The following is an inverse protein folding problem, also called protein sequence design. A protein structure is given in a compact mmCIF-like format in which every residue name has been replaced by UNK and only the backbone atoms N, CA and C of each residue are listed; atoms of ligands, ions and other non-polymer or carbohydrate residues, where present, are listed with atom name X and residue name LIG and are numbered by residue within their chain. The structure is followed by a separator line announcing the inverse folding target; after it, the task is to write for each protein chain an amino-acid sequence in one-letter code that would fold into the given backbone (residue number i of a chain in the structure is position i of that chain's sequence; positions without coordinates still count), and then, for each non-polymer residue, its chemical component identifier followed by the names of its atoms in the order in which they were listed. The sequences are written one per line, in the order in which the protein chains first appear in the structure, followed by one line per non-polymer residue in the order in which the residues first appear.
data_IF_530514782290
#
_entry.id   IF_530514782290
#
_cell.length_a   1.000
_cell.length_b   1.000
_cell.length_c   1.000
_cell.angle_alpha   90.00
_cell.angle_beta   90.00
_cell.angle_gamma   90.00
#
_symmetry.space_group_name_H-M   'P 1'
#
loop_
_entity.id
_entity.type
_entity.pdbx_description
1 polymer ?
#
# COMPACT_ATOMS: atom_id res chain seq x y z
N UNK A 1 25.55 44.75 19.44
CA UNK A 1 25.05 45.19 20.95
C UNK A 1 24.73 43.65 21.92
N UNK A 2 25.17 43.80 23.03
CA UNK A 2 24.59 42.17 23.94
C UNK A 2 23.33 42.04 23.88
N UNK A 3 22.79 41.03 24.48
CA UNK A 3 22.54 40.85 25.51
C UNK A 3 22.80 38.76 25.60
N UNK A 4 22.93 38.56 26.72
CA UNK A 4 23.75 37.05 27.37
C UNK A 4 22.00 37.00 28.19
N UNK A 5 22.20 35.25 28.63
CA UNK A 5 21.24 34.63 29.56
C UNK A 5 21.76 32.87 28.86
N UNK A 6 22.73 32.53 29.59
CA UNK A 6 22.76 32.21 31.25
C UNK A 6 21.44 31.73 31.95
N UNK A 7 21.31 30.41 32.24
CA UNK A 7 22.20 29.64 33.28
C UNK A 7 21.35 28.19 33.40
N UNK A 8 21.48 26.80 33.34
CA UNK A 8 21.44 26.06 34.69
C UNK A 8 21.08 24.44 34.69
N UNK A 9 21.77 23.31 34.65
CA UNK A 9 22.49 22.50 35.51
C UNK A 9 21.83 21.83 36.55
N UNK A 10 22.09 20.12 35.85
CA UNK A 10 22.13 19.16 36.76
C UNK A 10 20.98 18.51 37.64
N UNK A 11 20.95 17.28 37.54
CA UNK A 11 21.79 15.98 38.39
C UNK A 11 20.67 14.99 37.94
N UNK A 12 22.01 13.71 38.59
CA UNK A 12 21.66 12.19 38.43
C UNK A 12 21.37 12.11 39.72
N UNK A 13 20.45 10.68 39.85
CA UNK A 13 20.57 9.70 40.92
C UNK A 13 20.23 8.19 40.72
N UNK A 14 21.24 7.66 41.46
CA UNK A 14 21.43 5.85 41.11
C UNK A 14 21.16 5.59 42.57
N UNK A 15 19.92 4.26 42.77
CA UNK A 15 20.19 3.57 44.07
C UNK A 15 19.76 1.94 43.43
N UNK A 16 19.58 1.26 44.19
CA UNK A 16 20.50 -0.17 44.28
C UNK A 16 19.89 -1.42 44.76
N UNK A 17 20.63 -3.04 44.42
CA UNK A 17 20.34 -4.00 44.93
C UNK A 17 20.53 -4.39 46.31
N UNK A 18 19.74 -5.31 46.80
CA UNK A 18 19.96 -5.94 47.85
C UNK A 18 18.81 -7.48 48.19
N UNK A 19 20.15 -8.74 48.15
CA UNK A 19 19.49 -10.09 48.06
C UNK A 19 20.33 -10.71 49.61
N UNK A 20 20.76 -11.85 50.06
CA UNK A 20 19.41 -13.33 50.38
C UNK A 20 19.36 -13.71 51.57
N UNK A 21 18.57 -15.09 51.42
CA UNK A 21 18.89 -16.15 52.53
C UNK A 21 18.29 -17.24 52.01
N UNK A 22 19.56 -18.52 52.18
CA UNK A 22 19.41 -19.73 51.81
C UNK A 22 18.57 -20.58 52.84
N UNK A 23 17.74 -21.91 52.81
CA UNK A 23 17.85 -23.06 53.84
C UNK A 23 17.24 -24.33 53.33
N UNK A 24 18.62 -25.22 53.32
CA UNK A 24 18.83 -26.56 53.61
C UNK A 24 18.28 -27.60 53.68
N UNK A 25 17.54 -28.47 53.64
CA UNK A 25 17.34 -29.81 53.63
C UNK A 25 17.47 -30.83 52.86
N UNK A 26 18.52 -32.18 53.41
CA UNK A 26 18.43 -33.05 52.87
C UNK A 26 18.16 -34.11 53.07
N UNK A 27 17.02 -34.88 52.45
CA UNK A 27 16.40 -36.18 52.14
C UNK A 27 17.42 -37.54 51.82
N UNK A 28 16.94 -38.50 52.19
CA UNK A 28 17.25 -39.73 51.42
C UNK A 28 17.50 -39.96 50.09
N UNK A 29 17.85 -39.58 49.21
CA UNK A 29 17.59 -40.15 47.63
C UNK A 29 17.71 -41.30 47.33
N UNK A 30 16.86 -41.82 46.09
CA UNK A 30 17.00 -43.03 45.67
C UNK A 30 17.93 -43.09 44.87
N UNK A 31 18.64 -44.36 44.40
CA UNK A 31 19.73 -44.74 43.48
C UNK A 31 18.93 -44.50 42.07
N UNK A 32 19.63 -42.74 42.03
CA UNK A 32 19.92 -42.70 40.58
C UNK A 32 20.64 -42.98 39.97
N UNK A 33 20.08 -43.59 38.83
CA UNK A 33 20.96 -44.51 37.75
C UNK A 33 21.79 -43.16 36.74
N UNK A 34 20.90 -42.36 36.71
CA UNK A 34 21.73 -41.19 35.60
C UNK A 34 21.25 -39.60 36.21
N UNK A 35 21.72 -38.19 36.15
CA UNK A 35 21.16 -37.43 36.38
C UNK A 35 21.16 -36.37 35.22
N UNK A 36 21.80 -36.98 34.04
CA UNK A 36 21.39 -36.43 32.55
C UNK A 36 21.84 -37.71 31.29
N UNK A 37 21.61 -36.96 30.32
CA UNK A 37 20.99 -37.96 29.27
C UNK A 37 22.64 -38.42 29.18
N UNK A 38 23.87 -37.54 28.88
CA UNK A 38 25.15 -38.37 28.50
C UNK A 38 25.67 -39.44 29.81
N UNK A 39 25.40 -39.55 31.11
CA UNK A 39 25.07 -40.70 31.64
C UNK A 39 24.42 -42.18 31.65
N UNK A 40 24.13 -41.71 30.49
CA UNK A 40 23.08 -43.23 29.79
C UNK A 40 23.68 -43.64 28.70
N UNK A 41 24.16 -44.99 28.65
CA UNK A 41 25.17 -45.78 27.71
C UNK A 41 24.15 -45.45 26.25
N UNK A 42 24.88 -45.47 25.05
CA UNK A 42 23.91 -45.50 23.87
C UNK A 42 22.81 -43.92 24.16
N UNK A 43 21.99 -44.87 23.20
CA UNK A 43 20.79 -43.63 22.41
C UNK A 43 19.85 -43.19 23.84
N UNK A 44 20.28 -43.70 25.05
CA UNK A 44 18.96 -43.58 26.29
C UNK A 44 19.03 -42.00 27.04
N UNK A 45 18.09 -41.99 27.38
CA UNK A 45 17.71 -40.62 27.68
C UNK A 45 17.75 -40.91 29.34
N UNK A 46 17.88 -39.59 30.07
CA UNK A 46 17.62 -40.12 31.80
C UNK A 46 16.13 -39.35 32.06
N UNK A 47 15.35 -40.05 32.51
CA UNK A 47 14.12 -39.51 32.58
C UNK A 47 13.84 -40.23 33.93
N UNK A 48 13.88 -39.69 35.06
CA UNK A 48 13.33 -39.85 36.65
C UNK A 48 14.26 -40.57 37.46
N UNK A 49 15.43 -40.33 36.99
CA UNK A 49 16.67 -41.00 37.49
C UNK A 49 16.90 -42.06 36.71
N UNK A 50 16.09 -42.56 36.08
CA UNK A 50 16.76 -44.11 35.04
C UNK A 50 16.79 -43.77 33.46
N UNK A 51 17.69 -44.95 32.97
CA UNK A 51 18.08 -44.66 31.61
C UNK A 51 17.00 -45.20 30.62
N UNK A 52 16.06 -44.18 30.33
CA UNK A 52 15.03 -44.93 28.95
C UNK A 52 15.23 -44.77 27.63
N UNK A 53 14.95 -45.79 26.74
CA UNK A 53 14.98 -45.40 25.13
C UNK A 53 14.11 -44.49 25.11
N UNK A 54 14.49 -43.47 24.18
CA UNK A 54 13.44 -42.70 23.16
C UNK A 54 12.78 -42.99 22.46
N UNK A 55 11.45 -42.95 22.80
CA UNK A 55 10.21 -43.52 22.01
C UNK A 55 10.18 -42.69 20.85
N UNK A 56 10.60 -43.55 19.76
CA UNK A 56 10.05 -42.99 18.14
C UNK A 56 8.99 -42.38 17.83
N UNK A 57 8.01 -43.11 18.79
CA UNK A 57 6.54 -42.59 17.72
C UNK A 57 5.66 -41.38 18.67
N UNK A 58 6.26 -40.47 18.99
CA UNK A 58 5.72 -39.64 19.54
C UNK A 58 5.71 -38.34 18.49
N UNK A 59 6.63 -38.53 17.12
CA UNK A 59 6.47 -37.76 15.95
C UNK A 59 5.30 -38.87 14.65
N UNK A 60 4.70 -38.01 14.43
CA UNK A 60 3.97 -38.31 13.26
C UNK A 60 2.08 -39.01 13.86
N UNK A 61 1.85 -38.03 14.72
CA UNK A 61 -0.16 -38.06 14.06
C UNK A 61 -0.09 -37.09 13.21
N UNK A 62 -0.42 -37.02 12.62
CA UNK A 62 -0.51 -35.73 11.51
C UNK A 62 -1.90 -35.09 12.22
N UNK A 63 -1.54 -33.95 12.47
CA UNK A 63 -2.84 -32.78 12.59
C UNK A 63 -3.39 -32.53 11.27
N UNK A 64 -4.84 -32.48 11.23
CA UNK A 64 -5.46 -32.14 9.90
C UNK A 64 -5.15 -30.71 10.50
N UNK A 65 -4.21 -30.36 8.95
CA UNK A 65 -4.29 -29.22 8.17
C UNK A 65 -5.26 -28.06 9.26
N UNK A 66 -5.42 -27.00 9.47
CA UNK A 66 -6.27 -26.05 9.72
C UNK A 66 -6.98 -25.98 8.23
N UNK A 67 -8.44 -26.46 8.02
CA UNK A 67 -8.73 -25.76 6.64
C UNK A 67 -7.72 -23.95 6.06
N UNK A 68 -7.15 -24.38 4.98
CA UNK A 68 -6.99 -23.29 4.86
C UNK A 68 -7.65 -22.53 3.99
N UNK A 69 -8.13 -21.40 5.17
CA UNK A 69 -9.01 -20.45 4.89
C UNK A 69 -7.73 -19.14 3.66
N UNK A 70 -8.27 -19.93 2.66
CA UNK A 70 -8.18 -18.91 1.40
C UNK A 70 -8.52 -17.72 1.54
N UNK A 71 -7.76 -17.10 1.70
CA UNK A 71 -8.26 -15.44 2.22
C UNK A 71 -8.39 -15.17 0.47
N UNK A 72 -9.57 -14.46 0.01
CA UNK A 72 -10.01 -14.13 -1.47
C UNK A 72 -8.57 -13.60 -1.87
N UNK A 73 -8.14 -14.11 -2.60
CA UNK A 73 -7.00 -13.85 -3.56
C UNK A 73 -6.88 -12.21 -3.77
N UNK A 74 -5.61 -11.36 -3.01
CA UNK A 74 -6.20 -9.85 -3.26
C UNK A 74 -6.31 -9.83 -5.11
N UNK A 75 -7.30 -8.67 -4.99
CA UNK A 75 -7.75 -8.18 -6.75
C UNK A 75 -6.24 -8.05 -7.20
N UNK A 76 -5.89 -8.80 -8.36
CA UNK A 76 -4.90 -9.22 -8.96
C UNK A 76 -4.82 -8.20 -9.85
N UNK A 77 -5.57 -7.17 -10.12
CA UNK A 77 -5.91 -6.22 -11.33
C UNK A 77 -4.87 -5.09 -11.26
N UNK A 78 -4.31 -5.24 -12.38
CA UNK A 78 -3.01 -4.16 -11.95
C UNK A 78 -3.83 -2.99 -12.87
N UNK A 79 -3.13 -2.03 -13.26
CA UNK A 79 -3.56 -0.83 -14.40
C UNK A 79 -2.80 -0.97 -15.56
N UNK A 80 -3.40 -1.13 -16.66
CA UNK A 80 -2.78 -1.39 -18.18
C UNK A 80 -2.91 0.10 -19.00
N UNK A 81 -1.96 0.32 -19.47
CA UNK A 81 -2.02 1.51 -20.19
C UNK A 81 -3.15 1.35 -21.50
N UNK A 82 -4.06 2.87 -21.85
CA UNK A 82 -4.90 2.84 -22.75
C UNK A 82 -4.11 3.67 -24.11
N UNK A 83 -4.07 3.16 -25.46
CA UNK A 83 -3.79 3.67 -26.55
C UNK A 83 -4.28 5.21 -26.44
N UNK A 84 -3.48 6.31 -26.64
CA UNK A 84 -4.31 7.48 -27.17
C UNK A 84 -3.58 7.54 -28.51
N UNK A 85 -4.54 7.97 -29.53
CA UNK A 85 -3.73 7.75 -30.83
C UNK A 85 -5.14 8.72 -31.74
N UNK A 86 -4.16 9.93 -32.05
CA UNK A 86 -5.21 10.85 -32.68
C UNK A 86 -5.91 11.49 -31.20
N UNK A 87 -7.60 11.59 -31.65
CA UNK A 87 -8.46 11.82 -30.94
C UNK A 87 -9.47 10.34 -30.20
N UNK A 88 -8.74 9.50 -30.39
CA UNK A 88 -8.86 8.10 -29.50
C UNK A 88 -8.41 7.89 -28.33
N UNK A 89 -9.12 7.45 -27.18
CA UNK A 89 -8.49 7.12 -25.97
C UNK A 89 -9.27 6.00 -25.20
N UNK A 90 -9.17 4.73 -25.69
CA UNK A 90 -9.72 3.46 -25.49
C UNK A 90 -11.03 3.96 -25.64
N UNK A 91 -12.23 3.57 -24.67
CA UNK A 91 -13.39 4.06 -25.19
C UNK A 91 -13.94 5.82 -24.88
N UNK A 92 -12.73 6.25 -25.20
CA UNK A 92 -13.47 7.96 -24.63
C UNK A 92 -13.24 8.49 -26.47
N UNK A 93 -13.48 9.49 -26.80
CA UNK A 93 -12.94 10.44 -27.96
C UNK A 93 -12.68 11.61 -27.73
N UNK A 94 -12.19 12.43 -28.06
CA UNK A 94 -11.66 13.64 -27.79
C UNK A 94 -12.12 14.48 -28.78
N UNK A 95 -12.60 15.99 -28.49
CA UNK A 95 -14.05 16.29 -29.54
C UNK A 95 -13.84 17.80 -28.96
N UNK A 96 -12.72 18.65 -28.94
CA UNK A 96 -11.96 20.17 -29.18
C UNK A 96 -12.43 20.00 -27.90
N UNK A 97 -12.79 20.32 -26.86
CA UNK A 97 -12.62 20.41 -25.58
C UNK A 97 -13.49 19.84 -24.95
N UNK A 98 -13.77 18.64 -25.77
CA UNK A 98 -15.40 17.74 -24.76
C UNK A 98 -14.28 16.02 -24.94
N UNK A 99 -14.38 15.33 -23.48
CA UNK A 99 -13.99 14.13 -24.00
C UNK A 99 -15.77 13.02 -23.47
N UNK A 100 -15.67 12.89 -25.04
CA UNK A 100 -17.00 11.85 -25.19
C UNK A 100 -16.89 10.32 -25.06
N UNK A 101 -17.58 9.73 -24.16
CA UNK A 101 -17.96 8.77 -23.75
C UNK A 101 -19.62 8.32 -24.07
N UNK A 102 -19.46 7.15 -24.87
CA UNK A 102 -20.71 6.62 -25.07
C UNK A 102 -21.49 5.56 -24.24
N UNK A 103 -22.09 6.29 -23.65
CA UNK A 103 -22.77 5.65 -22.50
C UNK A 103 -24.17 5.14 -22.71
N UNK A 104 -25.14 4.41 -21.77
CA UNK A 104 -25.91 4.06 -22.32
C UNK A 104 -27.56 5.07 -22.79
N UNK A 105 -27.29 6.17 -22.51
CA UNK A 105 -27.89 7.24 -22.58
C UNK A 105 -28.16 8.25 -23.50
N UNK A 106 -26.96 7.90 -24.64
CA UNK A 106 -26.46 8.83 -25.37
C UNK A 106 -24.65 9.17 -25.30
N UNK A 107 -23.82 9.88 -25.81
CA UNK A 107 -22.55 10.77 -26.11
C UNK A 107 -22.81 11.40 -24.80
N UNK A 108 -21.75 11.26 -23.78
CA UNK A 108 -21.74 12.14 -22.45
C UNK A 108 -20.30 12.51 -22.67
N UNK A 109 -20.54 14.09 -22.21
CA UNK A 109 -18.62 15.28 -21.91
C UNK A 109 -18.76 14.56 -21.04
N UNK A 110 -17.37 14.31 -20.19
CA UNK A 110 -16.96 13.79 -19.18
C UNK A 110 -16.19 14.75 -18.34
N UNK A 111 -15.65 15.78 -19.14
CA UNK A 111 -15.37 17.36 -18.71
C UNK A 111 -16.53 17.91 -17.64
N UNK A 112 -17.88 17.95 -18.13
CA UNK A 112 -18.69 18.65 -17.22
C UNK A 112 -18.93 17.97 -15.77
N UNK A 113 -18.13 16.83 -15.63
CA UNK A 113 -18.18 16.34 -14.46
C UNK A 113 -16.95 16.67 -13.96
N UNK A 114 -15.63 17.07 -14.37
CA UNK A 114 -14.79 17.21 -14.11
C UNK A 114 -14.35 18.94 -13.67
N UNK A 115 -14.88 19.53 -14.54
CA UNK A 115 -14.63 21.23 -14.17
C UNK A 115 -16.10 21.25 -13.95
N UNK A 116 -16.25 22.19 -13.05
CA UNK A 116 -17.55 23.22 -12.58
C UNK A 116 -18.01 24.14 -13.64
N UNK A 117 -16.83 24.40 -14.32
CA UNK A 117 -17.14 25.59 -16.09
C UNK A 117 -16.22 25.41 -17.21
N UNK A 118 -16.15 24.17 -17.44
CA UNK A 118 -15.62 23.38 -19.27
C UNK A 118 -15.81 24.28 -19.96
N UNK A 119 -16.48 25.49 -20.35
CA UNK A 119 -16.51 26.45 -21.14
C UNK A 119 -15.33 27.31 -21.32
N UNK A 120 -15.05 26.92 -19.85
CA UNK A 120 -13.51 28.66 -20.03
C UNK A 120 -12.13 27.85 -20.13
N UNK A 121 -12.07 26.47 -20.41
CA UNK A 121 -10.77 25.43 -20.87
C UNK A 121 -10.76 26.34 -22.36
N UNK A 122 -9.81 26.70 -22.68
CA UNK A 122 -9.07 26.79 -23.84
C UNK A 122 -8.60 25.77 -24.36
N UNK A 123 -8.27 24.92 -23.79
CA UNK A 123 -7.61 23.56 -24.49
C UNK A 123 -7.82 22.24 -23.80
N UNK A 124 -8.26 21.00 -24.13
CA UNK A 124 -8.42 20.68 -23.34
C UNK A 124 -7.54 19.06 -23.69
N UNK A 125 -6.44 18.20 -23.13
CA UNK A 125 -5.41 17.29 -23.90
C UNK A 125 -5.71 16.24 -22.47
N UNK A 126 -5.72 14.96 -23.13
CA UNK A 126 -5.54 13.62 -22.20
C UNK A 126 -3.77 13.23 -22.43
N UNK A 127 -3.01 13.69 -20.87
CA UNK A 127 -1.60 13.32 -21.16
C UNK A 127 -1.58 11.55 -21.02
N UNK A 128 -2.38 11.04 -20.27
CA UNK A 128 -2.07 9.95 -19.92
C UNK A 128 -3.67 9.25 -19.83
N UNK A 129 -3.77 7.72 -20.23
CA UNK A 129 -4.92 7.32 -19.70
C UNK A 129 -4.65 5.44 -19.42
N UNK A 130 -5.41 4.99 -18.42
CA UNK A 130 -5.31 3.94 -17.84
C UNK A 130 -6.26 3.37 -17.58
N UNK A 131 -6.55 1.53 -17.80
CA UNK A 131 -7.97 0.85 -17.43
C UNK A 131 -7.26 0.28 -16.25
N UNK A 132 -8.06 0.15 -15.53
CA UNK A 132 -8.02 -0.53 -13.99
C UNK A 132 -9.05 -1.73 -13.75
N UNK A 133 -8.91 -3.15 -15.06
CA UNK A 133 -9.92 -3.69 -14.63
C UNK A 133 -11.10 -3.49 -15.85
N UNK A 134 -11.73 -3.68 -15.94
CA UNK A 134 -13.07 -3.81 -17.51
C UNK A 134 -13.57 -2.95 -17.31
N UNK A 135 -13.90 -2.17 -15.98
CA UNK A 135 -15.42 -0.72 -15.84
C UNK A 135 -14.31 0.16 -15.38
N UNK A 136 -12.90 0.62 -14.71
CA UNK A 136 -12.82 1.56 -14.20
C UNK A 136 -11.41 1.68 -15.25
N UNK A 137 -11.78 3.49 -15.36
CA UNK A 137 -10.63 4.53 -16.23
C UNK A 137 -9.96 5.05 -15.12
N UNK A 138 -8.69 5.71 -15.42
CA UNK A 138 -8.23 6.52 -14.78
C UNK A 138 -7.07 7.73 -15.75
N UNK A 139 -7.68 8.85 -15.89
CA UNK A 139 -7.23 9.59 -17.07
C UNK A 139 -6.20 10.97 -16.56
N UNK A 140 -5.20 11.33 -17.35
CA UNK A 140 -4.91 12.66 -16.90
C UNK A 140 -5.26 13.74 -17.60
N UNK A 141 -6.24 14.53 -17.39
CA UNK A 141 -6.28 15.26 -18.54
C UNK A 141 -5.42 17.15 -18.02
N UNK A 142 -4.96 17.42 -18.64
CA UNK A 142 -4.16 18.76 -18.68
C UNK A 142 -5.33 19.62 -19.44
N UNK A 143 -5.59 20.98 -19.02
CA UNK A 143 -6.59 22.03 -19.55
C UNK A 143 -5.90 23.21 -19.11
N UNK A 144 -6.01 24.37 -20.52
CA UNK A 144 -5.86 25.81 -20.28
C UNK A 144 -6.66 26.29 -19.75
N UNK A 145 -6.09 27.73 -18.41
CA UNK A 145 -7.01 28.44 -18.17
C UNK A 145 -6.53 30.23 -18.93
N UNK A 146 -7.47 31.38 -19.37
CA UNK A 146 -6.63 32.19 -20.18
C UNK A 146 -6.21 32.84 -19.02
N UNK A 147 -4.99 33.70 -19.27
CA UNK A 147 -3.96 34.48 -18.21
C UNK A 147 -3.52 33.93 -16.83
N UNK A 148 -3.15 33.11 -16.72
CA UNK A 148 -2.41 32.31 -15.74
C UNK A 148 -1.16 31.76 -16.34
N UNK A 149 -0.29 32.21 -15.23
CA UNK A 149 1.56 32.00 -15.63
C UNK A 149 1.99 30.71 -15.45
N UNK A 150 0.93 29.64 -15.18
CA UNK A 150 1.55 28.09 -15.49
C UNK A 150 0.48 27.48 -16.52
N UNK A 151 0.95 26.67 -17.24
CA UNK A 151 0.50 26.36 -18.86
C UNK A 151 -0.34 25.90 -19.18
N UNK A 152 -0.34 24.78 -17.82
CA UNK A 152 -1.77 23.66 -17.77
C UNK A 152 -2.04 23.64 -16.35
N UNK A 153 -3.74 23.65 -16.04
CA UNK A 153 -4.23 22.78 -15.30
C UNK A 153 -4.09 21.50 -15.34
N UNK A 154 -3.27 20.40 -14.01
CA UNK A 154 -3.78 19.47 -15.00
C UNK A 154 -4.74 18.17 -13.35
N UNK A 155 -5.45 17.67 -14.16
CA UNK A 155 -6.69 16.72 -13.46
C UNK A 155 -6.39 14.78 -13.17
N UNK A 156 -6.02 14.13 -11.98
CA UNK A 156 -6.13 13.44 -12.08
C UNK A 156 -7.69 12.63 -12.11
N UNK A 157 -8.88 11.93 -12.76
CA UNK A 157 -9.77 11.34 -12.84
C UNK A 157 -10.18 10.02 -13.04
N UNK A 158 -11.16 9.61 -12.12
CA UNK A 158 -11.23 8.42 -11.85
C UNK A 158 -12.80 8.07 -12.77
N UNK A 159 -12.96 7.10 -13.67
CA UNK A 159 -14.13 6.90 -14.60
C UNK A 159 -14.42 5.94 -14.71
N UNK A 160 -16.06 5.42 -13.79
CA UNK A 160 -16.52 3.80 -13.71
C UNK A 160 -17.58 3.86 -14.83
N UNK A 161 -16.93 2.82 -15.78
CA UNK A 161 -18.38 2.79 -16.78
C UNK A 161 -19.52 2.22 -16.32
N UNK A 162 -19.73 1.53 -15.31
CA UNK A 162 -21.05 0.45 -14.92
C UNK A 162 -22.03 1.87 -14.29
N UNK A 163 -21.54 2.98 -13.97
CA UNK A 163 -22.14 4.17 -13.28
C UNK A 163 -22.26 5.37 -14.27
N UNK A 164 -21.26 5.10 -14.92
CA UNK A 164 -21.35 6.26 -15.92
C UNK A 164 -21.20 7.72 -15.65
N UNK A 165 -20.07 7.22 -14.66
CA UNK A 165 -19.75 8.64 -14.00
C UNK A 165 -17.94 9.10 -13.78
N UNK A 166 -17.86 10.59 -13.18
CA UNK A 166 -16.47 9.98 -12.69
C UNK A 166 -16.90 10.13 -11.36
N UNK A 167 -16.12 8.99 -10.94
CA UNK A 167 -16.38 8.96 -9.34
C UNK A 167 -15.41 8.99 -8.09
N UNK A 168 -14.05 10.00 -8.62
CA UNK A 168 -12.91 10.77 -8.19
C UNK A 168 -12.07 11.48 -9.01
N UNK A 169 -11.56 12.57 -8.71
CA UNK A 169 -10.98 13.53 -9.78
C UNK A 169 -10.24 14.23 -8.15
N UNK A 170 -8.95 15.01 -8.92
CA UNK A 170 -8.15 15.93 -8.01
C UNK A 170 -7.12 16.09 -9.40
N UNK A 171 -6.94 17.67 -8.79
CA UNK A 171 -6.34 18.75 -9.58
C UNK A 171 -4.80 18.15 -8.68
N UNK A 172 -3.13 18.06 -9.77
CA UNK A 172 -1.98 17.82 -9.47
C UNK A 172 -1.36 19.43 -9.94
N UNK A 173 -0.59 19.68 -9.07
CA UNK A 173 -0.11 21.41 -9.10
C UNK A 173 1.58 20.73 -9.41
N UNK A 174 1.40 21.84 -10.70
CA UNK A 174 3.03 21.74 -11.29
C UNK A 174 2.70 22.63 -12.31
N UNK A 175 3.34 23.56 -13.07
CA UNK A 175 3.83 24.23 -14.01
C UNK A 175 4.50 23.74 -15.04
N UNK A 176 5.27 22.66 -15.01
CA UNK A 176 5.74 21.72 -16.02
C UNK A 176 4.55 21.19 -17.11
N UNK A 177 4.92 21.47 -18.62
CA UNK A 177 3.97 20.37 -19.47
C UNK A 177 4.54 18.94 -19.81
N UNK A 178 5.31 18.71 -18.53
CA UNK A 178 5.57 17.03 -18.63
C UNK A 178 4.98 16.06 -17.40
N UNK A 179 3.86 15.47 -18.00
CA UNK A 179 3.51 14.64 -16.85
C UNK A 179 4.22 13.45 -16.81
N UNK A 180 4.15 12.62 -16.12
CA UNK A 180 5.28 11.07 -15.96
C UNK A 180 4.05 10.61 -15.39
N UNK A 181 4.21 9.22 -15.53
CA UNK A 181 3.16 8.20 -14.40
C UNK A 181 4.12 6.95 -14.59
N UNK A 182 4.13 6.33 -13.69
CA UNK A 182 4.71 5.06 -12.86
C UNK A 182 3.30 4.15 -12.29
N UNK A 183 2.75 3.12 -13.18
CA UNK A 183 2.09 2.01 -12.61
C UNK A 183 2.76 0.72 -12.18
N UNK A 184 2.21 0.39 -10.64
CA UNK A 184 2.92 -0.56 -9.57
C UNK A 184 1.75 -1.63 -9.23
N UNK A 185 1.26 -2.88 -10.29
CA UNK A 185 0.33 -3.32 -9.20
C UNK A 185 -1.16 -2.56 -9.53
N UNK A 186 -1.80 -2.72 -8.57
CA UNK A 186 -2.67 -1.79 -7.95
C UNK A 186 -2.61 -0.48 -7.69
N UNK A 187 -1.24 0.43 -7.84
CA UNK A 187 -0.97 1.66 -7.50
C UNK A 187 -0.43 2.35 -8.98
N UNK A 188 -0.86 3.85 -9.27
CA UNK A 188 -0.85 4.56 -10.12
C UNK A 188 0.05 5.77 -9.25
N UNK A 189 1.29 6.14 -9.78
CA UNK A 189 1.51 7.47 -9.15
C UNK A 189 1.87 8.61 -10.69
N UNK A 190 1.21 9.27 -10.35
CA UNK A 190 0.88 10.43 -11.13
C UNK A 190 2.17 11.93 -10.95
N UNK A 191 3.19 11.93 -11.72
CA UNK A 191 4.19 13.13 -11.11
C UNK A 191 4.07 14.64 -12.33
N UNK A 192 3.62 15.62 -11.17
CA UNK A 192 4.62 17.03 -12.69
C UNK A 192 4.94 17.40 -11.55
N UNK A 193 6.17 18.43 -11.59
CA UNK A 193 6.77 19.78 -11.24
C UNK A 193 7.32 18.72 -9.42
N UNK A 194 7.28 17.71 -9.38
CA UNK A 194 8.24 17.09 -8.13
C UNK A 194 6.99 16.53 -7.27
N UNK A 195 5.66 17.75 -7.33
CA UNK A 195 4.33 17.02 -6.59
C UNK A 195 3.81 15.25 -7.57
N UNK A 196 3.02 14.53 -6.94
CA UNK A 196 2.94 12.88 -6.83
C UNK A 196 1.80 13.00 -6.28
N UNK A 197 0.49 12.46 -7.30
CA UNK A 197 -0.61 11.99 -6.79
C UNK A 197 -0.32 10.62 -6.98
N UNK A 198 -1.00 9.75 -5.53
CA UNK A 198 -1.38 8.51 -6.06
C UNK A 198 -2.53 7.75 -5.90
N UNK A 199 -2.72 6.66 -7.08
CA UNK A 199 -3.95 6.34 -7.46
C UNK A 199 -4.18 4.98 -7.20
N UNK A 200 -5.39 4.27 -5.80
CA UNK A 200 -5.13 2.85 -5.84
C UNK A 200 -6.67 1.86 -6.45
N UNK A 201 -6.38 1.19 -6.92
CA UNK A 201 -7.76 0.69 -7.38
C UNK A 201 -8.51 0.98 -8.41
N UNK A 202 -7.64 2.00 -9.24
CA UNK A 202 -8.46 2.83 -10.31
C UNK A 202 -9.39 3.62 -9.80
N UNK A 203 -9.35 4.10 -8.79
CA UNK A 203 -10.11 5.34 -7.31
C UNK A 203 -8.91 6.46 -7.34
N UNK A 204 -9.55 7.64 -7.61
CA UNK A 204 -8.68 8.82 -7.57
C UNK A 204 -9.58 9.25 -5.95
N UNK A 205 -8.45 9.86 -5.09
CA UNK A 205 -9.43 10.58 -4.20
C UNK A 205 -9.60 11.94 -4.08
#
# INVERSE_FOLDING_TARGET
MKRIFALSLLTLSLTACDKPAENTRQATAPVVQCAKDTDCKGDRICEGGQCTSPNPQAGLVANPKPPVNLAPSAPSIAYQPVLISGDGIGPFTLNGLEINYQSRAGVMDVMTQVMEEPEYATYVVVEKAYAFGPNKFVLVISTGESGNSCPATTYAVSFDTRTESVDGKTSIDGCSEIVESLADGNKLIIKKDGASTEVYNGVVQ
#
